data_IF_460337381017
#
_entry.id   IF_460337381017
#
_cell.length_a   1.000
_cell.length_b   1.000
_cell.length_c   1.000
_cell.angle_alpha   90.00
_cell.angle_beta   90.00
_cell.angle_gamma   90.00
#
_symmetry.space_group_name_H-M   'P 1'
#
loop_
_entity.id
_entity.type
_entity.pdbx_description
1 polymer ?
#
# COMPACT_ATOMS: atom_id res chain seq x y z
N UNK A 1 6.09 46.71 8.67
CA UNK A 1 5.09 46.35 9.38
C UNK A 1 4.75 44.97 8.64
N UNK A 2 5.23 43.80 9.16
CA UNK A 2 5.28 42.28 8.40
C UNK A 2 3.58 41.92 8.59
N UNK A 3 3.19 41.53 7.88
CA UNK A 3 1.80 41.36 7.33
C UNK A 3 1.26 40.16 8.20
N UNK A 4 0.33 39.99 8.87
CA UNK A 4 -0.03 38.79 10.09
C UNK A 4 0.06 37.29 9.07
N UNK A 5 -0.57 37.76 7.70
CA UNK A 5 -0.81 36.58 6.40
C UNK A 5 0.90 35.77 6.34
N UNK A 6 2.19 37.20 6.04
CA UNK A 6 3.02 35.82 5.98
C UNK A 6 3.93 35.99 6.67
N UNK A 7 3.70 35.31 7.70
CA UNK A 7 4.40 34.39 8.75
C UNK A 7 4.12 32.79 9.38
N UNK A 8 2.92 32.66 8.59
CA UNK A 8 2.25 31.28 8.97
C UNK A 8 2.59 30.54 7.41
N UNK A 9 3.65 29.42 7.19
CA UNK A 9 3.10 28.65 6.59
C UNK A 9 1.81 27.98 6.06
N UNK A 10 0.75 28.25 4.89
CA UNK A 10 -0.27 28.27 5.61
C UNK A 10 -0.72 26.97 5.84
N UNK A 11 -2.19 26.68 6.74
CA UNK A 11 -2.34 25.48 7.54
C UNK A 11 -1.89 24.32 6.09
N UNK A 12 -2.89 24.43 5.24
CA UNK A 12 -2.71 23.62 4.58
C UNK A 12 -1.27 22.84 3.84
N UNK A 13 -0.41 23.39 4.09
CA UNK A 13 1.19 22.87 3.93
C UNK A 13 1.53 21.90 5.37
N UNK A 14 1.40 22.61 6.31
CA UNK A 14 1.57 21.89 7.56
C UNK A 14 0.81 20.63 7.50
N UNK A 15 -0.51 20.44 7.56
CA UNK A 15 -1.53 19.50 7.62
C UNK A 15 -0.80 18.46 6.23
N UNK A 16 -0.16 18.71 4.98
CA UNK A 16 -0.02 17.78 3.89
C UNK A 16 1.54 17.45 4.42
N UNK A 17 2.13 18.18 5.27
CA UNK A 17 3.43 17.41 5.94
C UNK A 17 3.00 16.41 7.43
N UNK A 18 1.99 17.12 7.55
CA UNK A 18 1.33 15.60 9.09
C UNK A 18 1.33 14.32 7.87
N UNK A 19 0.62 14.86 7.11
CA UNK A 19 -0.44 13.77 6.23
C UNK A 19 1.28 12.79 5.79
N UNK A 20 2.35 13.17 4.94
CA UNK A 20 3.41 12.98 4.66
C UNK A 20 4.19 12.21 5.29
N UNK A 21 4.58 12.71 7.03
CA UNK A 21 5.34 11.99 7.70
C UNK A 21 4.48 11.29 9.04
N UNK A 22 3.51 10.72 8.96
CA UNK A 22 2.35 9.66 9.35
C UNK A 22 2.95 8.44 9.14
N UNK A 23 2.97 7.74 10.53
CA UNK A 23 3.80 6.72 10.91
C UNK A 23 2.88 5.59 10.80
N UNK A 24 1.73 5.51 10.85
CA UNK A 24 0.82 4.32 11.73
C UNK A 24 -0.71 4.43 10.15
N UNK A 25 -1.30 3.85 10.00
CA UNK A 25 -2.30 3.22 8.93
C UNK A 25 -3.31 4.43 9.78
N UNK A 26 -3.88 4.37 10.88
CA UNK A 26 -4.49 5.67 11.42
C UNK A 26 -4.55 7.03 11.66
N UNK A 27 -3.26 7.21 11.90
CA UNK A 27 -2.75 8.57 11.94
C UNK A 27 -2.64 9.16 10.05
N UNK A 28 -2.73 7.98 9.08
CA UNK A 28 -2.16 8.47 7.91
C UNK A 28 -3.65 9.21 7.34
N UNK A 29 -4.77 8.06 7.74
CA UNK A 29 -6.10 8.28 7.47
C UNK A 29 -6.83 9.75 8.29
N UNK A 30 -6.34 9.65 9.03
CA UNK A 30 -7.12 10.89 10.47
C UNK A 30 -6.22 12.51 9.38
N UNK A 31 -4.98 12.12 9.14
CA UNK A 31 -4.49 13.37 8.76
C UNK A 31 -4.81 13.69 7.34
N UNK A 32 -4.92 12.32 7.04
CA UNK A 32 -5.48 13.06 5.14
C UNK A 32 -6.66 13.53 5.43
N UNK A 33 -7.51 12.74 6.06
CA UNK A 33 -9.07 13.31 6.02
C UNK A 33 -9.37 15.35 6.63
N UNK A 34 -8.11 15.29 7.47
CA UNK A 34 -8.30 16.74 8.22
C UNK A 34 -7.62 17.74 6.93
N UNK A 35 -6.63 16.72 6.36
CA UNK A 35 -6.59 17.81 5.12
C UNK A 35 -6.91 18.21 4.42
N UNK A 36 -8.14 16.90 3.73
CA UNK A 36 -9.34 17.04 3.03
C UNK A 36 -10.25 18.25 3.18
N UNK A 37 -10.66 17.83 4.64
CA UNK A 37 -11.35 19.40 5.10
C UNK A 37 -11.09 20.34 5.00
N UNK A 38 -9.46 21.01 5.63
CA UNK A 38 -8.88 22.24 5.20
C UNK A 38 -9.12 22.77 4.02
N UNK A 39 -9.17 21.88 2.58
CA UNK A 39 -9.26 22.36 1.27
C UNK A 39 -10.12 22.05 0.81
N UNK A 40 -11.70 22.26 1.94
CA UNK A 40 -12.93 21.44 1.00
C UNK A 40 -12.94 20.94 -0.11
N UNK A 41 -12.45 19.55 0.21
CA UNK A 41 -11.98 18.42 -1.10
C UNK A 41 -12.62 17.47 -0.67
N UNK A 42 -13.79 16.97 -1.21
CA UNK A 42 -14.17 15.22 -1.03
C UNK A 42 -13.77 14.40 -1.90
N UNK A 43 -13.34 13.36 -1.07
CA UNK A 43 -12.08 12.51 -1.58
C UNK A 43 -13.58 11.12 -2.47
N UNK A 44 -14.36 11.49 -2.65
CA UNK A 44 -15.49 10.42 -3.01
C UNK A 44 -15.79 11.01 -4.74
N UNK A 45 -15.57 12.64 -4.96
CA UNK A 45 -15.24 13.09 -6.09
C UNK A 45 -13.87 12.43 -7.11
N UNK A 46 -13.88 11.11 -6.81
CA UNK A 46 -12.45 10.73 -7.43
C UNK A 46 -12.38 11.32 -8.95
N UNK A 47 -12.87 11.50 -9.60
CA UNK A 47 -12.54 12.51 -11.21
C UNK A 47 -11.44 13.76 -11.28
N UNK A 48 -11.94 14.32 -9.98
CA UNK A 48 -11.18 16.20 -10.14
C UNK A 48 -10.58 15.82 -8.74
N UNK A 49 -10.65 14.88 -8.08
CA UNK A 49 -9.83 15.17 -6.92
C UNK A 49 -8.22 15.75 -6.63
N UNK A 50 -7.90 14.42 -7.72
CA UNK A 50 -6.41 14.71 -7.91
C UNK A 50 -5.84 15.99 -8.17
N UNK A 51 -6.78 16.48 -9.09
CA UNK A 51 -6.04 17.69 -10.04
C UNK A 51 -6.54 18.92 -9.27
N UNK A 52 -7.18 19.13 -8.38
CA UNK A 52 -7.80 20.01 -7.18
C UNK A 52 -6.82 19.59 -6.06
N UNK A 53 -6.45 18.70 -5.79
CA UNK A 53 -5.38 18.75 -4.12
C UNK A 53 -4.32 18.82 -4.62
N UNK A 54 -3.82 18.75 -5.91
CA UNK A 54 -2.39 19.19 -6.66
C UNK A 54 -2.41 20.84 -6.59
N UNK A 55 -3.92 21.34 -6.91
CA UNK A 55 -3.60 23.14 -7.57
C UNK A 55 -3.59 23.54 -6.35
N UNK A 56 -4.32 22.83 -5.46
CA UNK A 56 -4.12 23.51 -3.75
C UNK A 56 -2.96 23.44 -2.85
N UNK A 57 -2.50 22.43 -3.25
CA UNK A 57 -1.04 22.13 -2.36
C UNK A 57 0.38 22.22 -3.17
N UNK A 58 0.43 23.44 -3.64
CA UNK A 58 2.13 24.26 -3.81
C UNK A 58 3.18 24.08 -3.82
N UNK A 59 3.22 23.80 -2.42
CA UNK A 59 4.76 23.69 -1.52
C UNK A 59 5.68 22.81 -2.63
N UNK A 60 7.39 23.16 -2.21
CA UNK A 60 8.15 22.26 -3.32
C UNK A 60 8.25 20.73 -2.88
N UNK A 61 7.72 20.40 -1.77
CA UNK A 61 7.83 19.12 -1.75
C UNK A 61 6.94 18.34 -2.09
N UNK A 62 6.03 19.26 -2.10
CA UNK A 62 4.60 18.50 -2.65
C UNK A 62 4.91 18.57 -4.13
N UNK A 63 5.33 19.19 -5.23
CA UNK A 63 5.44 19.42 -6.27
C UNK A 63 6.25 18.18 -7.04
N UNK A 64 7.31 18.24 -6.29
CA UNK A 64 8.03 16.97 -6.74
C UNK A 64 7.36 15.52 -6.64
N UNK A 65 6.36 15.49 -5.78
CA UNK A 65 5.62 14.13 -6.04
C UNK A 65 5.12 14.09 -6.94
N UNK A 66 3.91 15.49 -7.76
CA UNK A 66 3.25 15.93 -8.25
C UNK A 66 3.89 15.50 -9.58
N UNK A 67 5.02 15.92 -9.81
CA UNK A 67 6.03 15.52 -11.45
C UNK A 67 5.83 14.39 -11.54
N UNK A 68 6.37 13.13 -10.96
CA UNK A 68 6.52 12.00 -10.48
C UNK A 68 4.86 11.17 -10.74
N UNK A 69 3.77 11.67 -10.52
CA UNK A 69 2.26 10.80 -10.46
C UNK A 69 2.15 11.71 -11.57
N UNK A 70 1.84 12.70 -12.22
CA UNK A 70 2.00 13.23 -13.63
C UNK A 70 2.53 12.46 -14.76
N UNK A 71 3.82 12.22 -14.87
CA UNK A 71 4.58 11.39 -15.42
C UNK A 71 3.95 9.95 -15.31
N UNK A 72 3.43 9.42 -14.30
CA UNK A 72 2.90 8.31 -14.67
C UNK A 72 1.31 8.26 -15.07
N UNK A 73 0.37 9.23 -14.62
CA UNK A 73 -0.59 9.10 -15.29
C UNK A 73 -1.02 9.56 -17.14
N UNK A 74 0.44 10.36 -17.41
CA UNK A 74 0.04 10.23 -18.58
C UNK A 74 0.77 9.18 -19.66
N UNK A 75 0.47 8.05 -18.83
CA UNK A 75 1.18 6.71 -19.85
C UNK A 75 0.09 6.41 -20.55
N UNK A 76 0.15 5.97 -21.82
CA UNK A 76 -1.00 6.36 -23.18
C UNK A 76 -1.75 4.91 -22.28
N UNK A 77 -1.76 3.63 -21.62
CA UNK A 77 -2.73 2.73 -21.18
C UNK A 77 -3.80 3.53 -20.70
N UNK A 78 -3.44 4.36 -19.39
CA UNK A 78 -4.46 5.22 -18.51
C UNK A 78 -5.19 5.69 -19.48
N UNK A 79 -4.86 5.98 -20.89
CA UNK A 79 -6.22 6.37 -21.77
C UNK A 79 -6.39 8.15 -20.99
N UNK A 80 -5.48 9.05 -20.67
CA UNK A 80 -5.92 10.39 -19.43
C UNK A 80 -7.03 9.99 -18.39
N UNK A 81 -6.40 8.75 -18.38
CA UNK A 81 -7.75 8.42 -16.80
C UNK A 81 -9.57 7.86 -17.26
N UNK A 82 -9.69 7.32 -18.55
CA UNK A 82 -10.45 7.33 -19.55
C UNK A 82 -10.81 5.70 -19.30
N UNK A 83 -9.59 5.20 -19.39
CA UNK A 83 -10.01 3.74 -19.75
C UNK A 83 -10.43 2.70 -19.13
N UNK A 84 -10.80 3.10 -17.70
CA UNK A 84 -11.70 2.20 -17.03
C UNK A 84 -13.02 3.22 -16.36
N UNK A 85 -13.20 4.65 -16.96
CA UNK A 85 -14.29 4.60 -16.84
C UNK A 85 -15.78 4.33 -16.25
N UNK A 86 -16.82 4.90 -15.36
CA UNK A 86 -17.58 4.21 -15.63
C UNK A 86 -17.61 3.15 -14.16
N UNK A 87 -16.34 2.22 -14.11
CA UNK A 87 -16.45 0.99 -13.28
C UNK A 87 -16.08 1.05 -11.87
N UNK A 88 -17.00 0.50 -11.52
CA UNK A 88 -16.75 0.35 -10.04
C UNK A 88 -16.23 -0.69 -9.62
N UNK A 89 -14.88 -0.54 -8.52
CA UNK A 89 -14.19 -1.54 -8.06
C UNK A 89 -13.86 -1.74 -6.56
N UNK A 90 -14.01 -3.08 -6.22
CA UNK A 90 -13.72 -3.36 -4.72
C UNK A 90 -12.88 -4.57 -4.47
N UNK A 91 -11.88 -3.95 -3.96
CA UNK A 91 -10.57 -4.15 -3.47
C UNK A 91 -10.71 -5.11 -2.20
N UNK A 92 -10.60 -6.32 -2.09
CA UNK A 92 -9.90 -7.16 -0.50
C UNK A 92 -8.83 -7.19 -0.02
N UNK A 93 -8.89 -6.52 0.95
CA UNK A 93 -7.24 -6.31 1.49
C UNK A 93 -6.32 -5.20 1.20
N UNK A 94 -5.78 -4.38 2.23
CA UNK A 94 -5.00 -3.53 2.34
C UNK A 94 -3.36 -3.47 2.13
N UNK A 95 -2.90 -4.59 1.44
CA UNK A 95 -1.54 -5.11 1.77
C UNK A 95 -0.99 -4.22 0.42
N UNK A 96 0.32 -4.69 0.17
CA UNK A 96 0.94 -4.18 -0.52
C UNK A 96 0.38 -4.36 -2.15
N UNK A 97 -0.02 -5.54 -2.31
CA UNK A 97 -0.49 -6.30 -3.63
C UNK A 97 -2.04 -5.37 -4.35
N UNK A 98 -2.72 -5.53 -3.06
CA UNK A 98 -4.17 -4.41 -3.19
C UNK A 98 -4.29 -3.10 -3.10
N UNK A 99 -3.21 -2.70 -2.64
CA UNK A 99 -2.83 -1.22 -2.37
C UNK A 99 -2.91 -0.88 -3.61
N UNK A 100 -1.62 -1.67 -4.93
CA UNK A 100 -0.77 -1.18 -5.64
C UNK A 100 -1.83 -1.40 -6.92
N UNK A 101 -2.73 -2.63 -7.31
CA UNK A 101 -3.68 -2.28 -8.06
C UNK A 101 -4.84 -1.40 -8.13
N UNK A 102 -5.08 -1.05 -6.28
CA UNK A 102 -5.89 0.06 -6.33
C UNK A 102 -5.69 1.17 -7.16
N UNK A 103 -4.14 1.55 -6.75
CA UNK A 103 -3.91 2.98 -7.82
C UNK A 103 -3.61 2.71 -8.93
N UNK A 104 -3.22 1.44 -9.60
CA UNK A 104 -3.60 1.42 -11.06
C UNK A 104 -5.17 1.78 -12.02
N UNK A 105 -5.65 1.16 -10.95
CA UNK A 105 -7.32 1.18 -11.42
C UNK A 105 -7.80 2.54 -11.13
N UNK A 106 -7.55 3.32 -10.01
CA UNK A 106 -7.43 4.58 -9.94
C UNK A 106 -7.08 5.75 -11.33
N UNK A 107 -5.75 5.27 -10.99
CA UNK A 107 -5.05 5.88 -12.82
C UNK A 107 -5.52 5.58 -13.87
N UNK A 108 -6.69 4.60 -14.00
CA UNK A 108 -7.10 4.42 -14.95
C UNK A 108 -8.70 4.77 -15.28
N UNK A 109 -8.65 5.69 -13.90
CA UNK A 109 -10.30 6.17 -14.26
C UNK A 109 -11.93 5.62 -13.33
N UNK A 110 -10.63 4.57 -12.88
CA UNK A 110 -12.32 3.63 -12.24
C UNK A 110 -12.54 4.76 -10.88
N UNK A 111 -14.01 4.19 -9.99
CA UNK A 111 -14.34 4.26 -8.94
C UNK A 111 -13.58 3.31 -8.03
N UNK A 112 -12.59 3.39 -7.43
CA UNK A 112 -12.19 2.43 -6.36
C UNK A 112 -12.22 2.25 -4.85
N UNK A 113 -12.52 1.58 -4.39
CA UNK A 113 -12.88 1.22 -3.01
C UNK A 113 -12.07 -0.01 -2.65
N UNK A 114 -11.33 0.29 -1.03
CA UNK A 114 -10.56 -0.24 -1.22
C UNK A 114 -11.09 -1.24 0.70
N UNK A 115 -11.74 -2.12 1.17
CA UNK A 115 -11.57 -2.94 2.27
C UNK A 115 -10.45 -3.42 3.14
N UNK A 116 -10.16 -3.19 4.20
CA UNK A 116 -8.98 -3.97 4.80
C UNK A 116 -9.68 -4.02 6.20
N UNK A 117 -9.94 -5.32 6.76
CA UNK A 117 -10.22 -6.21 8.10
C UNK A 117 -9.29 -5.60 9.40
N UNK A 118 -8.49 -4.80 8.79
CA UNK A 118 -7.33 -4.62 10.14
C UNK A 118 -7.42 -2.88 10.26
N UNK A 119 -6.81 -2.19 11.29
CA UNK A 119 -6.14 -0.81 11.36
C UNK A 119 -6.06 -0.73 11.19
N UNK A 120 -4.31 -1.44 11.00
CA UNK A 120 -2.83 -1.47 11.36
C UNK A 120 -1.95 -1.92 10.81
N UNK A 121 -0.90 -1.58 9.88
CA UNK A 121 -0.04 -2.05 9.53
C UNK A 121 1.31 -2.60 10.43
N UNK A 122 1.38 -3.89 10.96
CA UNK A 122 1.85 -4.17 11.68
C UNK A 122 2.93 -5.32 11.72
N UNK A 123 3.26 -5.86 10.78
CA UNK A 123 4.52 -6.34 9.54
C UNK A 123 5.05 -5.97 9.57
N UNK A 124 6.52 -6.36 10.56
CA UNK A 124 7.87 -5.94 10.77
C UNK A 124 8.81 -6.75 9.31
N UNK A 125 8.74 -7.62 8.87
CA UNK A 125 9.07 -8.62 8.20
C UNK A 125 9.21 -7.95 7.08
N UNK A 126 10.87 -8.20 6.74
CA UNK A 126 11.36 -7.42 5.40
C UNK A 126 11.27 -8.40 4.07
N UNK A 127 10.80 -7.42 2.95
CA UNK A 127 10.66 -8.33 1.54
C UNK A 127 11.94 -7.80 0.84
N UNK A 128 12.05 -8.49 -0.26
CA UNK A 128 13.73 -8.44 -1.27
C UNK A 128 12.47 -7.51 -2.45
N UNK A 129 13.24 -6.74 -2.69
CA UNK A 129 12.82 -5.96 -4.16
C UNK A 129 13.42 -6.28 -5.32
N UNK A 130 12.56 -6.47 -6.23
CA UNK A 130 13.33 -6.55 -8.23
C UNK A 130 13.42 -5.43 -8.30
N UNK A 131 14.64 -4.93 -9.14
CA UNK A 131 15.14 -4.05 -9.82
C UNK A 131 13.53 -3.23 -10.48
N UNK A 132 13.18 -3.86 -11.25
CA UNK A 132 11.44 -3.25 -11.31
C UNK A 132 10.59 -2.49 -10.80
N UNK A 133 10.49 -3.59 -9.56
CA UNK A 133 9.58 -2.80 -8.25
C UNK A 133 10.33 -1.70 -7.87
N UNK A 134 11.57 -1.83 -7.41
CA UNK A 134 12.23 -0.44 -7.25
C UNK A 134 12.23 0.82 -8.00
N UNK A 135 11.77 0.74 -9.47
CA UNK A 135 11.86 1.32 -10.26
C UNK A 135 10.52 2.05 -10.04
N UNK A 136 9.52 1.44 -10.20
CA UNK A 136 7.73 1.30 -10.00
C UNK A 136 7.68 2.41 -8.80
N UNK A 137 8.10 1.74 -7.89
CA UNK A 137 8.10 2.18 -6.41
C UNK A 137 8.87 3.66 -6.36
N UNK A 138 9.93 4.47 -6.84
CA UNK A 138 10.42 5.21 -7.10
C UNK A 138 9.43 6.22 -8.10
N UNK A 139 8.93 5.59 -9.22
CA UNK A 139 7.77 6.33 -10.03
C UNK A 139 6.89 6.50 -9.35
N UNK A 140 6.24 6.19 -8.36
CA UNK A 140 5.19 6.67 -7.56
C UNK A 140 5.57 7.31 -6.10
N UNK A 141 6.55 7.89 -6.36
CA UNK A 141 7.15 8.61 -5.00
C UNK A 141 8.00 8.16 -4.21
N UNK A 142 8.11 7.30 -4.10
CA UNK A 142 8.42 6.13 -2.74
C UNK A 142 9.42 6.71 -1.91
N UNK A 143 10.41 7.29 -2.61
CA UNK A 143 11.92 8.17 -1.73
C UNK A 143 11.09 9.61 -0.88
N UNK A 144 9.86 9.93 -1.10
CA UNK A 144 9.10 10.95 -0.71
C UNK A 144 8.72 11.26 0.24
N UNK A 145 7.79 9.89 0.60
CA UNK A 145 7.41 9.14 1.67
C UNK A 145 8.23 8.60 2.25
N UNK A 146 9.47 8.20 2.00
CA UNK A 146 10.46 7.36 2.74
C UNK A 146 11.81 7.67 2.27
N UNK A 147 12.35 8.43 3.21
CA UNK A 147 13.68 9.13 2.86
C UNK A 147 14.83 8.12 2.58
N UNK A 148 14.33 6.89 3.20
CA UNK A 148 15.90 5.67 3.25
C UNK A 148 15.47 4.80 2.03
N UNK A 149 14.38 4.58 1.71
CA UNK A 149 13.68 4.04 0.35
C UNK A 149 14.87 3.71 -0.26
N UNK A 150 15.43 2.75 -0.17
CA UNK A 150 16.17 1.97 -1.60
C UNK A 150 17.90 3.02 -1.19
N UNK A 151 17.62 3.51 -0.26
CA UNK A 151 19.34 4.59 -0.49
C UNK A 151 20.43 3.10 -0.87
N UNK A 152 21.85 3.65 -1.55
CA UNK A 152 22.74 2.69 -1.82
C UNK A 152 22.26 1.56 -2.18
N UNK A 153 22.71 0.72 -1.87
CA UNK A 153 22.44 -0.42 -2.78
C UNK A 153 21.25 -1.62 -1.59
N UNK A 154 20.56 -1.12 -1.11
CA UNK A 154 19.50 -1.61 -0.46
C UNK A 154 18.33 -2.05 -1.72
N UNK A 155 17.89 -2.74 -1.21
CA UNK A 155 17.17 -3.66 -2.74
C UNK A 155 15.64 -4.02 -1.45
N UNK A 156 15.30 -3.48 -0.42
CA UNK A 156 14.58 -4.35 0.40
C UNK A 156 13.95 -3.39 1.10
N UNK A 157 12.58 -3.44 1.71
CA UNK A 157 11.20 -2.92 2.63
C UNK A 157 10.81 -3.84 3.42
N UNK A 158 10.21 -3.05 4.67
CA UNK A 158 9.56 -3.85 5.68
C UNK A 158 8.11 -3.85 5.08
N UNK A 159 7.10 -4.56 5.14
CA UNK A 159 5.76 -4.86 4.99
C UNK A 159 5.43 -3.59 5.15
N UNK A 160 4.99 -3.41 6.62
CA UNK A 160 4.50 -1.94 6.65
C UNK A 160 4.80 -0.80 6.13
N UNK A 161 6.10 -0.50 6.16
CA UNK A 161 6.60 0.40 5.30
C UNK A 161 5.76 0.59 3.74
N UNK A 162 6.16 -0.35 3.13
CA UNK A 162 5.59 -0.41 1.85
C UNK A 162 4.19 0.12 1.77
N UNK A 163 3.71 -0.79 2.89
CA UNK A 163 2.24 -0.17 2.80
C UNK A 163 1.95 1.02 3.23
N UNK A 164 2.62 1.80 3.77
CA UNK A 164 2.02 2.85 4.40
C UNK A 164 2.65 4.22 2.98
N UNK A 165 3.74 3.45 2.40
CA UNK A 165 3.94 4.03 1.08
C UNK A 165 3.07 4.23 0.27
N UNK A 166 2.41 2.69 0.01
CA UNK A 166 1.18 2.66 -1.22
C UNK A 166 0.16 3.44 -0.59
N UNK A 167 -0.34 2.88 0.28
CA UNK A 167 -1.31 3.78 1.26
C UNK A 167 -1.57 5.31 1.16
N UNK A 168 -0.47 5.96 1.11
CA UNK A 168 -0.60 7.25 0.98
C UNK A 168 -0.62 7.82 -0.68
N UNK A 169 0.01 7.06 -1.69
CA UNK A 169 -0.28 7.05 -2.84
C UNK A 169 -1.84 6.52 -3.27
N UNK A 170 -2.55 5.72 -2.60
CA UNK A 170 -3.68 5.64 -2.83
C UNK A 170 -5.07 6.27 -2.51
N UNK A 171 -4.52 6.81 -1.72
CA UNK A 171 -5.72 8.06 -0.82
C UNK A 171 -5.08 9.15 -1.79
N UNK A 172 -4.00 9.86 -2.14
CA UNK A 172 -3.84 11.14 -3.40
C UNK A 172 -4.47 10.95 -4.37
N UNK A 173 -4.79 9.98 -4.77
CA UNK A 173 -4.79 9.61 -5.80
C UNK A 173 -7.01 8.42 -6.16
N UNK A 174 -7.40 9.55 -4.48
CA UNK A 174 -8.79 9.18 -4.68
C UNK A 174 -9.32 7.89 -4.39
N UNK A 175 -8.48 6.96 -3.97
CA UNK A 175 -8.88 5.75 -3.45
C UNK A 175 -9.45 5.18 -2.36
N UNK A 176 -11.13 5.57 -2.06
CA UNK A 176 -11.69 5.29 -0.66
C UNK A 176 -11.15 3.63 0.35
N UNK A 177 -10.63 3.93 1.22
CA UNK A 177 -9.66 3.27 1.97
C UNK A 177 -10.56 3.04 3.29
N UNK A 178 -11.12 2.08 3.41
CA UNK A 178 -11.94 1.50 4.70
C UNK A 178 -11.11 0.23 5.75
N UNK A 179 -10.83 0.83 6.80
CA UNK A 179 -10.15 0.00 7.97
C UNK A 179 -11.44 -0.71 8.86
N UNK A 180 -11.05 -1.99 9.33
CA UNK A 180 -11.93 -2.38 10.61
C UNK A 180 -13.36 -3.30 9.53
N UNK A 181 -13.04 -3.31 8.51
CA UNK A 181 -14.39 -4.07 7.47
C UNK A 181 -13.86 -5.51 6.95
N UNK A 182 -13.95 -6.27 7.56
CA UNK A 182 -14.13 -7.43 7.09
C UNK A 182 -14.96 -7.97 6.08
N UNK A 183 -14.52 -8.33 5.01
CA UNK A 183 -15.41 -9.26 3.63
C UNK A 183 -15.82 -10.57 4.33
N UNK A 184 -17.17 -10.65 4.36
CA UNK A 184 -17.68 -12.25 3.71
C UNK A 184 -17.97 -13.00 2.53
N UNK A 185 -18.61 -11.88 2.41
CA UNK A 185 -18.92 -12.92 1.17
C UNK A 185 -19.51 -11.87 -0.39
N UNK A 186 -19.77 -11.93 -1.36
CA UNK A 186 -20.49 -11.54 -2.28
C UNK A 186 -22.13 -11.81 -2.17
N UNK A 187 -22.32 -10.40 -2.69
CA UNK A 187 -23.94 -10.58 -2.90
C UNK A 187 -24.63 -10.50 -4.23
N UNK A 188 -24.63 -11.31 -4.95
CA UNK A 188 -25.92 -11.56 -6.23
C UNK A 188 -26.70 -10.44 -6.35
N UNK A 189 -26.75 -9.80 -7.31
CA UNK A 189 -28.10 -8.83 -7.58
C UNK A 189 -29.66 -9.85 -7.08
N UNK A 190 -30.40 -9.17 -7.09
CA UNK A 190 -31.72 -9.86 -6.81
C UNK A 190 -32.37 -10.42 -7.98
N UNK A 191 -32.64 -11.24 -8.69
CA UNK A 191 -33.92 -12.09 -9.73
C UNK A 191 -34.71 -10.78 -9.93
N UNK A 192 -35.76 -11.04 -9.31
CA UNK A 192 -36.56 -9.52 -9.22
C UNK A 192 -36.18 -8.41 -9.24
N UNK A 193 -36.23 -7.68 -10.26
CA UNK A 193 -35.65 -6.04 -10.61
C UNK A 193 -36.78 -5.22 -11.02
N UNK A 194 -38.25 -5.41 -10.47
CA UNK A 194 -39.24 -5.05 -11.56
C UNK A 194 -39.53 -3.34 -11.17
N UNK A 195 -38.74 -2.20 -10.18
CA UNK A 195 -38.12 -1.71 -9.79
C UNK A 195 -37.08 -0.96 -9.37
N UNK A 196 -36.40 -1.73 -9.00
CA UNK A 196 -34.95 -0.98 -8.79
C UNK A 196 -33.72 -2.02 -9.30
N UNK A 197 -32.82 -1.59 -10.36
CA UNK A 197 -31.32 -2.80 -10.92
C UNK A 197 -30.28 -2.76 -9.38
N UNK A 198 -30.63 -3.44 -8.49
CA UNK A 198 -28.99 -3.58 -7.52
C UNK A 198 -28.18 -4.25 -7.92
N UNK A 199 -27.34 -3.53 -8.59
CA UNK A 199 -25.52 -4.43 -8.50
C UNK A 199 -25.35 -5.44 -7.71
N UNK A 200 -24.08 -5.78 -7.95
CA UNK A 200 -23.35 -7.00 -7.15
C UNK A 200 -22.87 -5.85 -6.09
N UNK A 201 -22.86 -6.79 -4.44
CA UNK A 201 -22.07 -6.05 -3.68
C UNK A 201 -21.58 -7.02 -2.74
N UNK A 202 -20.85 -6.63 -1.56
CA UNK A 202 -20.26 -7.52 -0.94
C UNK A 202 -20.96 -7.55 0.51
N UNK A 203 -21.19 -8.30 0.77
CA UNK A 203 -21.85 -9.17 2.83
C UNK A 203 -20.54 -8.30 3.41
N UNK A 204 -20.60 -7.56 4.43
CA UNK A 204 -19.21 -7.02 5.07
C UNK A 204 -19.27 -7.35 6.92
N UNK A 205 -18.71 -6.89 7.57
CA UNK A 205 -18.36 -7.10 9.15
C UNK A 205 -17.72 -5.83 9.38
N UNK A 206 -18.35 -4.69 10.30
CA UNK A 206 -19.78 -4.57 10.67
C UNK A 206 -20.22 -4.71 9.73
N UNK A 207 -21.87 -4.56 9.52
CA UNK A 207 -22.65 -4.96 8.31
C UNK A 207 -23.65 -3.77 7.81
N UNK A 208 -23.74 -2.52 9.27
CA UNK A 208 -24.03 -1.37 8.79
C UNK A 208 -23.09 -0.06 8.66
N UNK A 209 -21.97 -0.79 8.08
CA UNK A 209 -21.32 0.46 7.43
C UNK A 209 -21.12 0.62 6.11
N UNK A 210 -20.88 2.07 5.91
CA UNK A 210 -21.77 2.63 4.64
C UNK A 210 -21.52 1.65 3.02
N UNK A 211 -20.20 1.28 3.31
CA UNK A 211 -19.67 0.60 2.01
C UNK A 211 -20.21 -0.66 2.14
N UNK A 212 -21.33 -1.60 2.75
CA UNK A 212 -22.46 -2.38 2.56
C UNK A 212 -23.39 -2.38 1.15
N UNK A 213 -23.38 -0.73 0.95
CA UNK A 213 -24.57 0.00 -0.44
C UNK A 213 -23.36 -0.25 -1.43
N UNK A 214 -22.31 -0.48 -0.93
CA UNK A 214 -21.36 -0.32 -2.29
C UNK A 214 -21.39 -1.39 -3.50
N UNK A 215 -22.02 -0.28 -4.31
CA UNK A 215 -22.38 -1.59 -5.62
C UNK A 215 -20.75 -1.74 -6.81
N UNK A 216 -20.64 -2.55 -7.08
CA UNK A 216 -19.57 -2.82 -8.27
C UNK A 216 -19.81 -4.04 -9.16
N UNK A 217 -18.67 -3.51 -10.39
CA UNK A 217 -18.71 -4.56 -11.68
C UNK A 217 -17.04 -5.21 -11.74
N UNK A 218 -16.44 -4.74 -10.55
CA UNK A 218 -14.94 -5.75 -10.56
C UNK A 218 -15.08 -5.94 -9.11
N UNK A 219 -14.54 -6.77 -8.67
CA UNK A 219 -14.11 -7.25 -7.61
C UNK A 219 -12.14 -8.21 -7.68
N UNK A 220 -11.73 -7.53 -6.60
CA UNK A 220 -10.34 -8.24 -6.61
C UNK A 220 -10.04 -8.70 -5.34
N UNK A 221 -9.72 -9.88 -5.13
CA UNK A 221 -9.12 -10.36 -3.85
C UNK A 221 -8.01 -10.58 -3.50
N UNK A 222 -7.56 -9.69 -2.99
CA UNK A 222 -5.98 -9.51 -2.19
C UNK A 222 -5.87 -9.55 -0.92
N UNK A 223 -6.48 -10.25 -0.25
CA UNK A 223 -6.47 -10.25 1.77
C UNK A 223 -5.17 -11.23 1.82
N UNK A 224 -4.81 -12.21 0.56
CA UNK A 224 -3.81 -13.12 0.74
C UNK A 224 -4.23 -14.64 1.52
N UNK A 225 -3.44 -15.68 1.76
CA UNK A 225 -3.84 -16.87 1.65
C UNK A 225 -4.76 -17.25 2.38
N UNK A 226 -5.64 -16.54 3.53
CA UNK A 226 -6.48 -17.13 4.24
C UNK A 226 -7.89 -17.40 3.94
N UNK A 227 -8.30 -15.98 2.60
CA UNK A 227 -9.00 -16.50 1.69
C UNK A 227 -9.38 -16.50 0.17
N UNK A 228 -10.73 -17.19 -0.81
CA UNK A 228 -10.29 -17.05 -1.48
C UNK A 228 -11.56 -16.88 -2.15
N UNK A 229 -11.98 -15.83 -2.94
CA UNK A 229 -13.41 -15.78 -3.58
C UNK A 229 -14.02 -16.82 -4.19
N UNK A 230 -15.19 -17.30 -4.06
CA UNK A 230 -15.98 -18.29 -4.34
C UNK A 230 -15.83 -18.42 -5.83
N UNK A 231 -15.81 -19.84 -6.12
CA UNK A 231 -15.48 -20.38 -7.34
C UNK A 231 -14.02 -20.46 -7.94
N UNK A 232 -12.98 -19.93 -7.39
CA UNK A 232 -11.60 -20.04 -7.60
C UNK A 232 -11.10 -21.48 -7.05
N UNK A 233 -10.53 -22.32 -7.51
CA UNK A 233 -9.92 -23.70 -6.66
C UNK A 233 -8.37 -22.90 -6.86
N UNK A 234 -8.00 -23.76 -5.77
CA UNK A 234 -6.84 -23.84 -5.26
C UNK A 234 -5.91 -25.02 -5.43
N UNK A 235 -4.69 -24.82 -6.46
CA UNK A 235 -3.83 -26.05 -6.36
C UNK A 235 -3.10 -26.11 -5.41
N UNK A 236 -2.88 -27.22 -4.22
CA UNK A 236 -2.27 -27.34 -3.54
C UNK A 236 -0.95 -28.00 -3.81
N UNK A 237 0.51 -27.69 -3.64
CA UNK A 237 1.80 -28.60 -4.29
C UNK A 237 2.39 -28.96 -2.51
N UNK A 238 2.59 -30.14 -2.38
CA UNK A 238 2.90 -30.81 -1.19
C UNK A 238 3.99 -30.86 -1.37
N UNK A 239 5.17 -30.19 -1.30
CA UNK A 239 6.92 -30.58 -0.94
C UNK A 239 7.70 -31.53 0.24
N UNK A 240 8.76 -31.00 0.35
CA UNK A 240 9.43 -32.09 1.93
C UNK A 240 9.20 -31.06 2.54
N UNK A 241 9.04 -31.60 3.86
CA UNK A 241 8.81 -30.62 5.31
C UNK A 241 9.64 -29.48 5.16
N UNK A 242 9.65 -28.21 5.27
CA UNK A 242 10.09 -27.07 5.38
C UNK A 242 9.57 -26.21 6.39
N UNK A 243 10.20 -26.21 7.41
CA UNK A 243 10.05 -24.91 8.23
C UNK A 243 10.87 -23.51 7.96
N UNK A 244 10.21 -22.60 8.23
CA UNK A 244 10.92 -21.29 7.86
C UNK A 244 10.78 -20.19 9.41
N UNK A 245 11.48 -20.13 10.06
CA UNK A 245 11.83 -18.71 11.16
C UNK A 245 12.17 -17.72 10.47
N UNK A 246 11.91 -16.31 11.05
CA UNK A 246 11.82 -15.30 10.63
C UNK A 246 11.79 -14.56 11.78
N UNK A 247 13.08 -13.46 12.23
CA UNK A 247 13.15 -12.91 13.28
C UNK A 247 13.53 -11.30 12.92
N UNK A 248 13.16 -10.48 14.31
CA UNK A 248 13.30 -9.19 14.43
C UNK A 248 14.31 -8.41 14.99
N UNK A 249 15.11 -8.25 15.11
CA UNK A 249 15.99 -7.31 15.97
C UNK A 249 16.01 -6.01 15.94
N UNK A 250 16.43 -5.15 16.93
CA UNK A 250 16.27 -3.15 17.00
C UNK A 250 17.42 -3.18 16.14
N UNK A 251 17.53 -2.30 15.08
CA UNK A 251 18.24 -1.80 14.89
C UNK A 251 18.67 -0.25 15.03
N UNK A 252 19.44 -0.24 15.79
CA UNK A 252 19.95 1.41 16.48
C UNK A 252 20.72 2.35 15.56
N UNK A 253 21.36 1.87 14.49
CA UNK A 253 21.94 2.85 13.69
C UNK A 253 23.38 3.09 13.84
N UNK A 254 23.67 2.48 14.90
CA UNK A 254 24.88 2.88 15.34
C UNK A 254 25.95 2.80 13.99
N UNK A 255 27.02 3.40 14.35
CA UNK A 255 28.54 3.05 13.46
C UNK A 255 28.92 1.33 13.50
N UNK A 256 28.64 0.76 14.29
CA UNK A 256 29.32 -0.55 14.33
C UNK A 256 28.33 -1.59 13.49
N UNK A 257 26.55 -1.28 14.02
CA UNK A 257 25.57 -1.54 13.37
C UNK A 257 25.69 -2.03 11.79
N UNK A 258 25.99 -0.36 11.27
CA UNK A 258 26.08 -0.47 9.83
C UNK A 258 27.38 -0.42 8.66
N UNK A 259 28.37 -1.42 9.54
CA UNK A 259 29.16 -1.83 9.24
C UNK A 259 29.13 -3.98 9.00
N UNK A 260 28.55 -4.26 9.29
CA UNK A 260 27.35 -4.95 9.30
C UNK A 260 26.95 -5.69 7.73
N UNK A 261 27.64 -6.86 7.20
CA UNK A 261 27.58 -7.23 5.88
C UNK A 261 26.13 -8.22 6.25
N UNK A 262 24.69 -7.59 4.29
CA UNK A 262 23.98 -8.49 4.98
C UNK A 262 24.16 -9.63 3.92
N UNK A 263 23.52 -10.74 4.14
CA UNK A 263 22.94 -12.14 3.76
C UNK A 263 22.11 -11.88 3.24
N UNK A 264 22.17 -11.86 1.67
CA UNK A 264 21.05 -11.20 0.37
C UNK A 264 20.29 -13.18 0.10
N UNK A 265 21.00 -14.28 0.69
CA UNK A 265 20.57 -15.37 0.95
C UNK A 265 21.61 -16.66 0.32
N UNK A 266 21.82 -17.05 1.33
CA UNK A 266 22.42 -17.79 1.35
C UNK A 266 22.57 -19.67 1.43
N UNK A 267 22.42 -20.55 1.12
CA UNK A 267 21.62 -21.84 0.79
C UNK A 267 23.29 -22.47 1.65
N UNK A 268 22.53 -24.23 1.97
CA UNK A 268 23.70 -24.88 2.35
C UNK A 268 24.54 -25.05 1.31
N UNK A 269 23.27 -25.55 -0.40
CA UNK A 269 24.35 -26.34 -1.39
C UNK A 269 25.59 -25.17 -1.75
N UNK A 270 25.71 -23.98 -1.49
CA UNK A 270 26.61 -23.09 -1.77
C UNK A 270 27.72 -22.38 -0.76
N UNK A 271 27.35 -22.55 0.43
CA UNK A 271 28.41 -22.52 1.70
C UNK A 271 28.29 -23.63 2.97
N UNK A 272 28.46 -24.47 2.30
CA UNK A 272 28.65 -26.14 3.47
C UNK A 272 29.19 -25.60 4.43
N UNK A 273 30.14 -25.26 4.15
CA UNK A 273 31.17 -24.40 5.73
C UNK A 273 30.41 -23.96 6.58
N UNK A 274 30.41 -22.80 6.32
CA UNK A 274 29.25 -22.05 7.49
C UNK A 274 28.26 -22.94 7.89
N UNK A 275 27.44 -23.30 7.45
CA UNK A 275 26.44 -24.47 8.06
C UNK A 275 26.38 -25.37 8.83
N UNK A 276 28.01 -25.97 8.40
CA UNK A 276 28.36 -27.37 9.25
C UNK A 276 29.32 -26.69 10.51
N UNK A 277 29.57 -25.21 10.20
CA UNK A 277 30.24 -25.12 11.72
C UNK A 277 29.33 -24.31 12.44
N UNK A 278 28.02 -23.74 12.30
CA UNK A 278 27.29 -23.55 12.35
C UNK A 278 26.48 -24.54 13.65
N UNK A 279 26.12 -25.73 12.40
CA UNK A 279 25.58 -26.24 13.26
C UNK A 279 26.54 -27.50 14.25
N UNK A 280 28.02 -27.49 14.07
CA UNK A 280 28.64 -27.58 15.30
C UNK A 280 28.72 -27.00 16.35
N UNK A 281 29.04 -25.27 16.32
CA UNK A 281 28.87 -24.58 17.66
C UNK A 281 27.26 -24.60 18.23
N UNK A 282 26.33 -24.54 17.45
CA UNK A 282 24.79 -24.48 18.13
C UNK A 282 24.14 -25.36 18.18
N UNK A 283 24.67 -26.82 17.52
CA UNK A 283 23.45 -27.85 17.43
C UNK A 283 21.99 -27.16 16.16
N UNK A 284 22.34 -25.97 15.63
CA UNK A 284 21.44 -25.88 14.22
C UNK A 284 21.43 -26.38 13.54
N UNK A 285 20.09 -27.21 12.63
CA UNK A 285 20.35 -27.56 11.38
C UNK A 285 19.70 -26.82 10.37
N UNK A 286 20.43 -25.71 9.93
CA UNK A 286 19.59 -24.43 9.31
C UNK A 286 20.53 -25.11 7.28
N UNK A 287 19.12 -25.07 6.29
CA UNK A 287 19.35 -25.01 5.28
C UNK A 287 19.38 -23.86 4.32
N UNK A 288 18.95 -22.44 4.57
CA UNK A 288 18.79 -21.49 4.27
C UNK A 288 19.16 -20.33 4.81
N UNK A 289 19.67 -19.16 4.92
CA UNK A 289 19.74 -17.98 6.18
C UNK A 289 20.03 -16.99 5.18
N UNK A 290 18.92 -15.88 5.60
CA UNK A 290 18.92 -14.57 4.67
C UNK A 290 19.10 -13.55 5.95
N UNK A 291 20.20 -12.62 6.01
CA UNK A 291 19.99 -11.16 7.06
C UNK A 291 19.74 -9.56 6.38
N UNK A 292 18.50 -9.26 6.97
CA UNK A 292 18.68 -7.82 6.11
C UNK A 292 18.44 -7.13 7.01
N UNK A 293 19.65 -5.75 6.76
CA UNK A 293 19.89 -4.48 7.77
C UNK A 293 18.72 -3.69 7.14
N UNK A 294 18.45 -2.54 8.42
CA UNK A 294 17.65 -1.49 7.91
C UNK A 294 17.85 0.15 8.55
#
# INVERSE_FOLDING_TARGET
>A
IVNPSDILAPLHIFLFESFFQASTCKETLQAFNVLCGQLDLDPADSRTFYSSLKARVTNWKAKALWSKLDKRMAHKEYNNGQACMGNKCLIIGGGPCGLRTAIELALMGAKVVVIEKRDSFSRNNVLHLWPYTIHDLRGLGAKKFYGKFCAGAIDHISIQQLQLILLKVALIVAVEFHINVEFVKLLEPPEDQENEGIGWRAAIRPADHPVANFEFDVVVGADGRRNTLEGFKRKEFRGKLAIAITANFINRNTTAEAKVEEISGVAFIFNQKFFLDLKEETGAREVHLAVRLR
#
